data_IF_446088128377
#
_entry.id   IF_446088128377
#
_cell.length_a   1.000
_cell.length_b   1.000
_cell.length_c   1.000
_cell.angle_alpha   90.00
_cell.angle_beta   90.00
_cell.angle_gamma   90.00
#
_symmetry.space_group_name_H-M   'P 1'
#
loop_
_entity.id
_entity.type
_entity.pdbx_description
1 polymer ?
#
# COMPACT_ATOMS: atom_id res chain seq x y z
N UNK A 1 17.82 -11.40 -2.31
CA UNK A 1 17.73 -9.52 -1.77
C UNK A 1 17.86 -9.60 0.09
N UNK A 2 17.69 -8.27 0.51
CA UNK A 2 18.02 -8.19 1.91
C UNK A 2 16.49 -7.65 2.34
N UNK A 3 15.79 -8.35 3.69
CA UNK A 3 14.92 -7.80 4.05
C UNK A 3 14.99 -5.93 4.25
N UNK A 4 14.00 -5.36 4.67
CA UNK A 4 13.53 -4.26 4.93
C UNK A 4 13.85 -3.71 3.03
N UNK A 5 14.08 -4.39 2.10
CA UNK A 5 13.97 -3.50 1.00
C UNK A 5 12.51 -3.43 -0.12
N UNK A 6 12.44 -2.94 -0.61
CA UNK A 6 11.60 -2.84 -1.94
C UNK A 6 11.67 -3.34 -3.24
N UNK A 7 11.19 -3.52 -4.16
CA UNK A 7 11.23 -3.81 -5.59
C UNK A 7 10.14 -3.56 -6.28
N UNK A 8 9.48 -2.57 -7.22
CA UNK A 8 8.40 -2.85 -8.37
C UNK A 8 8.67 -4.05 -8.95
N UNK A 9 7.48 -5.02 -9.36
CA UNK A 9 7.61 -6.17 -9.77
C UNK A 9 6.59 -5.55 -11.28
N UNK A 10 7.04 -5.26 -12.45
CA UNK A 10 6.27 -4.49 -13.42
C UNK A 10 6.18 -5.98 -14.58
N UNK A 11 4.98 -6.33 -15.05
CA UNK A 11 4.40 -7.78 -16.24
C UNK A 11 3.50 -6.89 -16.67
N UNK A 12 2.99 -7.72 -17.74
CA UNK A 12 2.06 -7.84 -18.97
C UNK A 12 1.35 -9.32 -18.65
N UNK A 13 0.05 -9.27 -18.25
CA UNK A 13 -0.48 -10.25 -17.56
C UNK A 13 -1.92 -10.41 -18.71
N UNK A 14 -1.72 -12.00 -19.02
CA UNK A 14 -2.87 -12.11 -20.44
C UNK A 14 -3.88 -12.82 -19.30
N UNK A 15 -5.21 -12.30 -19.50
CA UNK A 15 -6.19 -12.83 -18.59
C UNK A 15 -7.59 -12.97 -19.78
N UNK A 16 -6.89 -13.05 -21.12
CA UNK A 16 -7.76 -13.81 -22.23
C UNK A 16 -9.07 -12.45 -22.14
N UNK A 17 -10.29 -13.03 -23.09
CA UNK A 17 -10.85 -11.88 -23.43
C UNK A 17 -11.27 -10.67 -22.85
N UNK A 18 -11.29 -10.85 -21.76
CA UNK A 18 -11.87 -9.65 -20.06
C UNK A 18 -10.44 -9.49 -19.33
N UNK A 19 -10.74 -8.44 -19.60
CA UNK A 19 -9.34 -7.42 -18.40
C UNK A 19 -10.02 -7.83 -17.32
N UNK A 20 -9.78 -8.08 -16.18
CA UNK A 20 -10.16 -7.65 -14.60
C UNK A 20 -9.71 -6.10 -14.21
N UNK A 21 -10.26 -5.77 -12.92
CA UNK A 21 -9.40 -4.48 -12.14
C UNK A 21 -8.55 -4.67 -11.57
N UNK A 22 -7.17 -3.79 -11.26
CA UNK A 22 -6.52 -4.30 -10.31
C UNK A 22 -6.33 -4.97 -9.50
N UNK A 23 -7.56 -4.96 -8.57
CA UNK A 23 -8.22 -5.32 -7.59
C UNK A 23 -8.30 -6.80 -7.84
N UNK A 24 -9.21 -7.45 -8.62
CA UNK A 24 -9.32 -8.74 -9.19
C UNK A 24 -7.87 -9.46 -9.66
N UNK A 25 -7.02 -8.83 -10.79
CA UNK A 25 -6.36 -9.25 -11.19
C UNK A 25 -4.94 -9.57 -10.03
N UNK A 26 -4.79 -9.20 -8.93
CA UNK A 26 -4.25 -9.40 -7.42
C UNK A 26 -4.52 -10.80 -6.89
N UNK A 27 -5.76 -11.30 -6.87
CA UNK A 27 -6.74 -12.28 -6.35
C UNK A 27 -6.13 -13.57 -7.72
N UNK A 28 -5.27 -12.89 -8.61
CA UNK A 28 -5.24 -14.32 -9.75
C UNK A 28 -3.32 -14.08 -9.63
N UNK A 29 -2.91 -13.54 -8.40
CA UNK A 29 -1.71 -13.67 -8.14
C UNK A 29 -1.27 -14.27 -7.12
N UNK A 30 -1.03 -15.60 -6.87
CA UNK A 30 -0.46 -16.47 -5.70
C UNK A 30 0.92 -15.92 -4.90
N UNK A 31 0.86 -15.64 -3.68
CA UNK A 31 1.81 -15.52 -3.04
C UNK A 31 2.56 -16.48 -2.32
N UNK A 32 4.30 -17.22 -2.44
CA UNK A 32 4.46 -18.05 -2.10
C UNK A 32 5.33 -17.62 -0.98
N UNK A 33 5.38 -18.68 0.16
CA UNK A 33 6.30 -18.15 1.06
C UNK A 33 7.04 -18.87 1.61
N UNK A 34 8.52 -18.53 2.23
CA UNK A 34 9.24 -19.64 3.04
C UNK A 34 9.83 -19.32 4.26
N UNK A 35 9.07 -18.65 5.16
CA UNK A 35 10.50 -18.04 6.04
C UNK A 35 11.41 -18.86 6.99
N UNK A 36 12.72 -18.59 7.28
CA UNK A 36 13.32 -19.15 7.66
C UNK A 36 12.91 -19.59 9.26
N UNK A 37 12.51 -18.58 10.06
CA UNK A 37 11.99 -18.91 11.27
C UNK A 37 10.64 -19.85 11.01
N UNK A 38 9.94 -20.57 10.03
CA UNK A 38 8.90 -21.08 10.06
C UNK A 38 7.32 -20.38 9.66
N UNK A 39 7.84 -19.11 10.42
CA UNK A 39 6.24 -17.85 10.86
C UNK A 39 6.14 -16.71 10.09
N UNK A 40 5.21 -16.83 9.67
CA UNK A 40 4.16 -15.72 8.54
C UNK A 40 5.16 -15.53 7.31
N UNK A 41 4.62 -14.19 6.91
CA UNK A 41 5.55 -14.22 5.53
C UNK A 41 7.04 -13.20 5.27
N UNK A 42 8.15 -13.50 4.33
CA UNK A 42 8.93 -13.39 3.70
C UNK A 42 8.70 -11.88 3.30
N UNK A 43 7.88 -11.53 2.28
CA UNK A 43 7.59 -10.26 1.89
C UNK A 43 5.83 -9.83 1.87
N UNK A 44 5.55 -8.41 1.50
CA UNK A 44 4.43 -7.92 1.08
C UNK A 44 4.48 -6.75 -0.26
N UNK A 45 3.23 -7.59 -0.83
CA UNK A 45 2.58 -6.01 -2.04
C UNK A 45 2.47 -5.14 -0.65
N UNK A 46 2.76 -4.03 -0.76
CA UNK A 46 2.29 -2.48 -0.42
C UNK A 46 1.14 -1.94 -0.89
N UNK A 47 1.37 -1.92 -2.46
CA UNK A 47 0.47 -1.20 -3.33
C UNK A 47 0.58 -1.96 -4.95
N UNK A 48 -0.54 -1.64 -5.82
CA UNK A 48 -0.20 -2.12 -6.78
C UNK A 48 -1.20 -1.50 -7.61
N UNK A 49 -0.99 -0.74 -9.38
CA UNK A 49 -1.77 -0.39 -10.02
C UNK A 49 -1.24 -0.48 -11.52
N UNK A 50 -2.14 0.12 -12.63
CA UNK A 50 -1.84 -0.25 -13.77
C UNK A 50 -3.42 -0.43 -14.72
N UNK A 51 -2.89 -0.85 -15.76
CA UNK A 51 -4.30 -0.88 -16.49
C UNK A 51 -3.60 -1.63 -18.04
N UNK A 52 -5.29 -1.27 -18.79
CA UNK A 52 -4.73 -2.16 -20.00
C UNK A 52 -3.48 -2.42 -20.76
N UNK A 53 -3.01 -2.74 -21.37
CA UNK A 53 -2.24 -2.30 -22.41
C UNK A 53 -2.37 -1.58 -23.60
N UNK A 54 -1.47 -0.79 -24.27
CA UNK A 54 -2.18 -0.11 -25.19
C UNK A 54 -2.89 -0.75 -26.42
N UNK A 55 -2.95 -2.30 -26.72
CA UNK A 55 -3.33 -3.15 -27.33
C UNK A 55 -4.79 -3.50 -26.82
N UNK A 56 -4.77 -3.49 -25.34
CA UNK A 56 -6.03 -3.66 -25.07
C UNK A 56 -6.17 -4.92 -24.86
N UNK A 57 -5.10 -5.70 -24.54
CA UNK A 57 -4.75 -7.61 -25.10
C UNK A 57 -4.61 -7.94 -23.93
N UNK A 58 -3.62 -7.32 -22.98
CA UNK A 58 -3.04 -7.59 -21.64
C UNK A 58 -3.46 -6.86 -20.55
N UNK A 59 -3.27 -7.14 -19.11
CA UNK A 59 -2.95 -6.35 -18.26
C UNK A 59 -1.96 -5.43 -17.67
N UNK A 60 -1.48 -4.78 -17.92
CA UNK A 60 -0.22 -4.03 -17.27
C UNK A 60 -0.51 -3.92 -15.83
N UNK A 61 0.68 -4.45 -14.69
CA UNK A 61 0.53 -4.70 -13.13
C UNK A 61 1.78 -4.34 -12.48
N UNK A 62 1.86 -3.42 -12.25
CA UNK A 62 2.71 -2.87 -11.41
C UNK A 62 2.47 -3.39 -9.34
N UNK A 63 3.28 -3.54 -9.68
CA UNK A 63 3.46 -4.33 -7.90
C UNK A 63 4.71 -3.84 -7.50
N UNK A 64 4.37 -3.04 -5.87
CA UNK A 64 5.67 -2.74 -4.98
C UNK A 64 5.76 -3.74 -3.93
N UNK A 65 6.66 -4.15 -4.27
CA UNK A 65 7.15 -6.11 -3.16
C UNK A 65 7.75 -4.88 -1.58
N UNK A 66 7.68 -5.48 -0.84
CA UNK A 66 8.32 -5.14 0.41
C UNK A 66 8.53 -6.69 0.92
N UNK A 67 10.21 -6.71 1.35
CA UNK A 67 11.21 -7.75 2.17
C UNK A 67 11.13 -7.18 3.55
N UNK A 68 10.13 -8.71 4.41
CA UNK A 68 10.03 -8.32 5.52
C UNK A 68 10.93 -9.25 6.55
N UNK A 69 11.11 -10.69 5.81
CA UNK A 69 11.46 -11.21 6.63
C UNK A 69 12.62 -12.53 6.07
N UNK A 70 13.69 -12.98 6.13
CA UNK A 70 14.81 -14.14 5.91
C UNK A 70 13.90 -15.23 5.24
N UNK A 71 14.14 -15.78 3.89
CA UNK A 71 13.37 -16.88 3.82
C UNK A 71 13.52 -16.65 2.06
N UNK A 72 12.29 -17.68 1.46
CA UNK A 72 12.24 -17.58 0.34
C UNK A 72 10.70 -17.24 -0.14
N UNK A 73 11.06 -16.38 -1.20
CA UNK A 73 9.29 -15.63 -1.89
C UNK A 73 9.10 -15.80 -3.23
N UNK A 74 7.93 -15.56 -3.56
CA UNK A 74 7.60 -15.62 -5.35
C UNK A 74 6.20 -15.50 -5.13
N UNK A 75 5.76 -14.32 -6.34
CA UNK A 75 4.96 -14.28 -7.00
C UNK A 75 4.65 -14.91 -8.39
N UNK A 76 3.33 -15.86 -8.06
CA UNK A 76 3.31 -16.87 -9.15
C UNK A 76 1.59 -16.16 -9.85
N UNK A 77 1.67 -16.02 -10.84
CA UNK A 77 0.14 -16.18 -11.89
C UNK A 77 -0.18 -17.46 -12.00
N UNK A 78 -1.71 -17.36 -11.02
CA UNK A 78 -2.26 -18.87 -11.13
C UNK A 78 -2.86 -19.10 -12.49
N UNK A 79 -3.20 -18.46 -13.12
CA UNK A 79 -3.77 -19.31 -14.15
C UNK A 79 -2.47 -19.70 -15.42
N UNK A 80 -1.62 -19.46 -15.38
CA UNK A 80 -0.15 -20.08 -16.13
C UNK A 80 1.03 -20.81 -15.05
N UNK A 81 0.75 -20.14 -13.82
CA UNK A 81 1.69 -20.68 -13.25
C UNK A 81 3.64 -20.34 -13.68
N UNK A 82 2.98 -19.22 -14.16
CA UNK A 82 4.33 -18.39 -14.59
C UNK A 82 4.81 -17.56 -13.16
N UNK A 83 6.20 -17.56 -12.93
CA UNK A 83 6.75 -16.72 -11.64
C UNK A 83 6.81 -15.66 -11.99
N UNK A 84 6.38 -13.88 -11.69
CA UNK A 84 6.30 -13.00 -11.74
C UNK A 84 7.69 -12.25 -11.17
N UNK A 85 7.74 -12.80 -9.85
CA UNK A 85 9.14 -12.65 -9.20
C UNK A 85 9.99 -13.90 -7.85
N UNK A 86 10.92 -13.99 -7.65
CA UNK A 86 10.88 -14.60 -6.99
C UNK A 86 12.80 -14.37 -6.51
N UNK A 87 12.58 -14.64 -4.74
CA UNK A 87 13.83 -14.54 -4.41
C UNK A 87 14.57 -14.62 -3.11
N UNK A 88 15.52 -15.87 -3.01
CA UNK A 88 16.21 -15.68 -1.80
C UNK A 88 16.43 -14.29 -0.85
N UNK A 89 15.93 -14.14 -0.17
CA UNK A 89 15.66 -12.94 1.18
C UNK A 89 16.37 -13.62 1.96
N UNK A 90 17.57 -12.52 2.42
CA UNK A 90 18.65 -12.85 3.60
C UNK A 90 18.78 -11.55 4.47
N UNK A 91 18.85 -11.87 5.76
CA UNK A 91 19.27 -10.79 6.67
C UNK A 91 19.86 -9.55 5.68
N UNK A 92 19.28 -8.39 6.20
CA UNK A 92 20.24 -7.00 5.76
C UNK A 92 21.24 -6.81 6.87
N UNK A 93 22.20 -5.36 6.75
CA UNK A 93 22.45 -4.97 7.23
C UNK A 93 22.25 -4.18 8.34
N UNK A 94 21.48 -3.44 8.10
CA UNK A 94 20.27 -2.93 8.63
C UNK A 94 19.16 -3.81 9.54
N UNK A 95 19.17 -3.43 11.46
CA UNK A 95 18.70 -4.32 11.84
C UNK A 95 17.36 -4.23 12.38
N UNK A 96 16.54 -2.72 12.21
CA UNK A 96 15.43 -2.30 12.23
C UNK A 96 14.26 -3.57 11.95
N UNK A 97 13.95 -3.84 12.96
CA UNK A 97 12.69 -4.63 13.31
C UNK A 97 11.48 -4.39 12.83
N UNK A 98 10.80 -4.14 11.58
CA UNK A 98 9.26 -3.55 11.77
C UNK A 98 8.78 -4.55 12.57
N UNK A 99 7.81 -3.92 13.37
CA UNK A 99 7.32 -4.83 14.66
C UNK A 99 5.55 -5.28 13.76
N UNK A 100 5.10 -4.04 12.89
CA UNK A 100 3.91 -4.50 12.03
C UNK A 100 2.51 -3.63 12.51
N UNK A 101 2.87 -2.70 13.64
CA UNK A 101 2.13 -2.45 14.34
C UNK A 101 1.77 -0.71 14.45
N UNK A 102 2.43 0.43 13.85
CA UNK A 102 2.45 1.97 13.66
C UNK A 102 2.33 2.36 12.19
N UNK A 103 1.02 2.21 12.18
CA UNK A 103 0.49 3.06 10.48
C UNK A 103 0.74 4.61 11.05
N UNK A 104 1.86 5.26 10.12
CA UNK A 104 1.99 6.32 10.01
C UNK A 104 1.33 7.30 8.85
N UNK A 105 0.12 8.18 9.21
CA UNK A 105 -0.56 8.68 7.81
C UNK A 105 -0.05 10.54 7.93
N UNK A 106 0.47 10.47 6.64
CA UNK A 106 0.80 12.06 6.11
C UNK A 106 -0.14 12.37 5.32
N UNK A 107 -0.54 13.71 5.82
CA UNK A 107 -1.00 14.73 4.72
C UNK A 107 -0.66 15.62 4.40
N UNK A 108 -0.62 16.49 2.93
CA UNK A 108 0.00 17.26 2.50
C UNK A 108 -0.82 18.63 2.72
N UNK A 109 -0.29 19.88 2.68
CA UNK A 109 -1.10 21.25 2.80
C UNK A 109 -1.34 21.92 1.50
N UNK A 110 -1.42 21.31 0.21
CA UNK A 110 -1.57 21.18 -0.90
C UNK A 110 -0.61 21.85 -1.81
N UNK A 111 0.48 22.20 -1.08
CA UNK A 111 1.61 22.14 -1.62
C UNK A 111 2.96 20.80 -1.69
N UNK A 112 3.87 20.57 -1.83
CA UNK A 112 4.56 19.45 -1.37
C UNK A 112 5.06 19.11 -0.34
N UNK A 113 4.68 19.96 0.77
CA UNK A 113 4.61 19.73 2.05
C UNK A 113 4.17 18.94 2.74
N UNK A 114 4.71 17.95 3.72
CA UNK A 114 3.75 17.07 4.61
C UNK A 114 4.09 16.99 5.93
N UNK A 115 2.87 17.24 6.54
CA UNK A 115 2.55 17.24 7.67
C UNK A 115 1.63 15.61 8.74
N UNK A 116 2.81 15.26 9.67
CA UNK A 116 1.80 14.40 10.63
C UNK A 116 0.64 14.12 11.27
N UNK A 117 -0.21 13.29 10.65
CA UNK A 117 -1.27 13.27 11.70
C UNK A 117 -1.31 12.84 12.84
N UNK A 118 -1.42 13.63 13.99
CA UNK A 118 -1.02 12.57 15.53
C UNK A 118 -2.73 11.75 15.86
N UNK A 119 -2.55 10.51 15.33
CA UNK A 119 -3.37 9.58 16.04
C UNK A 119 -3.62 8.86 17.39
N UNK A 120 -2.65 9.55 18.58
CA UNK A 120 -2.46 8.77 19.67
C UNK A 120 -3.94 9.13 20.46
N UNK A 121 -4.95 10.14 20.10
CA UNK A 121 -6.13 9.57 20.75
C UNK A 121 -6.83 9.01 20.40
N UNK A 122 -6.65 7.94 19.13
CA UNK A 122 -7.25 6.79 18.58
C UNK A 122 -9.15 7.62 18.18
N UNK A 123 -8.30 8.70 17.23
CA UNK A 123 -9.45 9.40 16.56
C UNK A 123 -10.51 8.17 15.46
N UNK A 124 -12.43 8.81 16.16
CA UNK A 124 -12.69 7.75 14.67
C UNK A 124 -12.78 8.11 13.04
N UNK A 125 -12.53 9.25 12.81
CA UNK A 125 -11.87 9.79 11.54
C UNK A 125 -10.39 10.89 11.48
N UNK A 126 -10.02 10.35 10.43
CA UNK A 126 -8.89 11.78 10.07
C UNK A 126 -9.30 12.86 10.36
N UNK A 127 -10.51 13.22 9.79
CA UNK A 127 -10.43 14.41 9.76
C UNK A 127 -11.02 15.37 11.50
N UNK A 128 -11.14 14.51 12.45
CA UNK A 128 -11.41 14.97 13.57
C UNK A 128 -9.85 14.18 14.48
N UNK A 129 -9.06 14.24 13.54
CA UNK A 129 -6.91 14.05 13.93
C UNK A 129 -6.87 15.11 14.14
N UNK A 130 -5.57 15.41 14.78
CA UNK A 130 -5.04 16.59 14.69
C UNK A 130 -3.41 17.04 14.03
N UNK A 131 -2.75 17.35 12.84
CA UNK A 131 -1.32 17.83 12.56
C UNK A 131 -0.65 18.08 13.54
N UNK A 132 0.06 17.66 13.85
CA UNK A 132 1.16 17.10 15.18
C UNK A 132 1.86 18.24 14.99
N UNK A 133 2.47 18.48 13.88
CA UNK A 133 3.34 19.93 13.99
C UNK A 133 2.92 21.04 14.42
N UNK A 134 1.20 21.38 13.81
CA UNK A 134 0.70 22.28 14.23
C UNK A 134 -0.74 22.71 15.18
N UNK A 135 -0.72 21.43 15.80
CA UNK A 135 -1.70 21.59 16.41
C UNK A 135 -3.13 21.92 16.61
N UNK A 136 -3.48 21.80 15.21
CA UNK A 136 -4.60 22.57 14.58
C UNK A 136 -5.32 21.06 14.03
N UNK A 137 -6.70 21.20 13.72
CA UNK A 137 -7.27 19.60 13.82
C UNK A 137 -7.41 19.51 11.78
N UNK A 138 -7.29 18.59 11.51
CA UNK A 138 -7.53 17.96 10.04
C UNK A 138 -8.81 18.73 9.44
N UNK A 139 -9.72 18.48 9.58
CA UNK A 139 -10.69 19.47 9.12
C UNK A 139 -10.66 20.92 9.24
N UNK A 140 -9.44 21.79 9.84
CA UNK A 140 -9.17 22.94 9.80
C UNK A 140 -8.16 23.02 8.56
N UNK A 141 -7.66 22.42 8.26
CA UNK A 141 -5.99 22.12 7.71
C UNK A 141 -6.79 22.15 6.39
N UNK A 142 -7.64 20.73 6.47
CA UNK A 142 -7.46 20.32 4.42
C UNK A 142 -9.29 21.12 4.54
N UNK A 143 -9.24 22.03 3.64
CA UNK A 143 -10.72 22.40 2.68
C UNK A 143 -11.67 21.81 2.92
N UNK A 144 -13.47 21.31 2.64
CA UNK A 144 -14.08 20.50 2.35
C UNK A 144 -14.04 21.10 0.86
N UNK A 145 -14.57 19.80 -0.18
CA UNK A 145 -13.70 20.00 -1.31
C UNK A 145 -12.47 19.96 -2.38
N UNK A 146 -11.52 20.46 -1.28
CA UNK A 146 -10.04 20.08 -1.86
C UNK A 146 -10.13 18.53 -1.67
N UNK A 147 -8.91 18.16 -2.85
CA UNK A 147 -7.75 17.14 -3.49
C UNK A 147 -6.48 17.32 -2.55
N UNK A 148 -5.94 16.34 -1.21
CA UNK A 148 -5.07 16.19 -0.66
C UNK A 148 -4.92 14.77 -0.81
N UNK A 149 -3.21 14.81 -0.74
CA UNK A 149 -2.59 13.21 -1.04
C UNK A 149 -2.41 13.00 0.52
N UNK A 150 -2.81 12.00 0.52
CA UNK A 150 -2.44 11.41 1.46
C UNK A 150 -1.21 10.25 2.09
N UNK A 151 -0.28 10.36 2.34
CA UNK A 151 0.56 8.99 2.28
C UNK A 151 0.74 7.84 3.31
N UNK A 152 0.48 7.42 3.41
CA UNK A 152 0.44 5.51 4.40
C UNK A 152 2.10 4.45 4.33
N UNK A 153 2.56 4.76 5.82
CA UNK A 153 3.59 3.80 5.78
C UNK A 153 3.37 3.20 7.21
N UNK A 154 3.32 1.84 6.40
CA UNK A 154 3.05 0.82 7.01
C UNK A 154 4.12 -0.31 6.36
N UNK A 155 5.08 -0.97 6.33
CA UNK A 155 6.11 -1.35 6.04
C UNK A 155 7.10 -1.76 6.58
N UNK A 156 8.17 -2.80 6.08
CA UNK A 156 9.64 -3.05 6.88
C UNK A 156 10.73 -1.93 5.83
N UNK A 157 10.38 -2.07 4.91
CA UNK A 157 11.11 -1.24 4.53
C UNK A 157 10.75 0.54 4.09
N UNK A 158 9.73 1.06 5.00
CA UNK A 158 9.07 2.23 5.09
C UNK A 158 8.80 3.34 3.81
N UNK A 159 8.85 2.06 2.88
CA UNK A 159 8.16 2.74 1.54
C UNK A 159 6.69 3.20 1.62
N UNK A 160 6.57 4.65 1.21
CA UNK A 160 5.26 4.90 1.33
C UNK A 160 4.33 4.99 0.09
N UNK A 161 2.65 4.40 0.51
CA UNK A 161 1.93 4.35 -0.05
C UNK A 161 1.05 5.60 -0.59
N UNK A 162 0.65 6.25 -1.84
CA UNK A 162 0.37 7.87 -1.91
C UNK A 162 -1.39 7.34 -2.50
N UNK A 163 -2.07 8.19 -1.88
CA UNK A 163 -3.38 8.28 -2.55
C UNK A 163 -3.77 9.66 -2.69
N UNK A 164 -4.16 10.31 -3.41
CA UNK A 164 -5.07 11.23 -3.60
C UNK A 164 -6.61 11.53 -3.54
N UNK A 165 -6.96 12.25 -2.30
CA UNK A 165 -8.18 11.69 -1.77
C UNK A 165 -8.95 13.60 -1.59
N UNK A 166 -10.17 13.55 -1.58
CA UNK A 166 -11.27 14.43 -1.88
C UNK A 166 -12.03 14.53 -0.67
N UNK A 167 -11.94 15.67 0.15
CA UNK A 167 -12.60 16.20 1.42
C UNK A 167 -14.24 16.20 1.16
N UNK A 168 -15.07 15.21 1.67
CA UNK A 168 -16.49 15.51 1.37
C UNK A 168 -17.45 16.01 2.48
N UNK A 169 -17.85 16.96 3.37
CA UNK A 169 -18.19 17.55 4.35
C UNK A 169 -16.96 16.77 5.53
N UNK A 170 -17.81 15.99 6.37
CA UNK A 170 -17.42 14.95 7.70
C UNK A 170 -16.66 13.54 6.96
N UNK A 171 -16.82 13.19 5.86
CA UNK A 171 -15.68 12.32 4.88
C UNK A 171 -14.80 12.22 4.22
N UNK A 172 -14.07 11.30 3.51
CA UNK A 172 -12.84 11.57 2.63
C UNK A 172 -13.73 10.57 1.13
N UNK A 173 -13.46 10.52 0.35
CA UNK A 173 -13.36 9.86 -0.87
C UNK A 173 -11.87 9.92 -1.65
N UNK A 174 -12.27 8.92 -1.98
CA UNK A 174 -10.62 8.30 -3.09
C UNK A 174 -10.73 8.93 -4.46
N UNK A 175 -9.69 9.94 -4.54
CA UNK A 175 -9.84 10.33 -6.04
C UNK A 175 -9.78 9.00 -6.75
N UNK A 176 -9.35 8.26 -7.20
CA UNK A 176 -9.01 7.13 -8.13
C UNK A 176 -9.24 6.13 -7.35
N UNK A 177 -9.30 4.72 -7.69
CA UNK A 177 -9.39 3.46 -7.19
C UNK A 177 -7.98 3.03 -7.10
N UNK A 178 -7.01 3.08 -7.65
CA UNK A 178 -5.95 3.19 -7.91
C UNK A 178 -4.99 4.42 -6.86
N UNK A 179 -3.95 3.85 -6.32
CA UNK A 179 -3.26 2.51 -6.02
C UNK A 179 -4.13 1.41 -5.36
N UNK A 180 -4.36 0.15 -5.47
CA UNK A 180 -5.03 -0.79 -4.04
C UNK A 180 -3.72 -0.99 -3.36
N UNK A 181 -4.34 -0.38 -2.00
CA UNK A 181 -3.18 -0.29 -1.35
C UNK A 181 -3.28 -1.64 -0.40
N UNK A 182 -2.33 -1.73 0.32
CA UNK A 182 -1.80 -3.15 1.16
C UNK A 182 -2.71 -4.31 0.81
N UNK A 183 -3.08 -4.61 0.00
CA UNK A 183 -3.92 -5.73 -0.13
C UNK A 183 -3.19 -7.26 0.22
N UNK A 184 -2.05 -7.36 1.07
CA UNK A 184 -1.84 -8.08 1.70
C UNK A 184 -2.11 -7.82 3.21
N UNK A 185 -2.02 -7.04 3.61
CA UNK A 185 -2.59 -5.63 5.12
C UNK A 185 -4.14 -6.12 5.42
N UNK A 186 -4.82 -6.71 5.45
CA UNK A 186 -6.09 -6.44 5.75
C UNK A 186 -6.49 -5.35 7.04
N UNK A 187 -5.80 -5.77 8.06
CA UNK A 187 -6.13 -5.21 9.25
C UNK A 187 -5.86 -3.49 8.75
N UNK A 188 -4.94 -3.27 8.32
CA UNK A 188 -3.94 -1.80 8.35
C UNK A 188 -5.47 -1.47 6.91
N UNK A 189 -5.45 -2.14 6.37
CA UNK A 189 -6.90 -1.47 5.16
C UNK A 189 -8.33 -1.36 6.10
N UNK A 190 -9.06 -2.31 6.76
CA UNK A 190 -9.45 -1.48 7.76
C UNK A 190 -9.39 -0.20 8.55
N UNK A 191 -8.55 -0.20 9.32
CA UNK A 191 -8.31 1.24 10.26
C UNK A 191 -8.12 1.75 8.96
N UNK A 192 -6.97 2.07 8.15
CA UNK A 192 -7.25 3.42 6.71
C UNK A 192 -8.90 3.97 6.60
N UNK A 193 -9.83 2.57 6.02
CA UNK A 193 -11.06 2.75 5.80
C UNK A 193 -12.03 3.39 7.05
N UNK A 194 -11.82 2.97 8.28
CA UNK A 194 -12.24 3.47 9.59
C UNK A 194 -11.73 4.85 9.46
N UNK A 195 -10.49 5.17 9.23
CA UNK A 195 -10.21 7.01 9.55
C UNK A 195 -10.50 7.81 8.39
N UNK A 196 -10.39 6.83 7.33
CA UNK A 196 -11.00 7.98 6.33
C UNK A 196 -12.50 7.87 5.74
N UNK A 197 -12.61 6.81 6.46
CA UNK A 197 -14.64 6.85 6.22
C UNK A 197 -14.89 6.71 4.80
N UNK A 198 -14.08 5.16 4.38
CA UNK A 198 -14.08 4.78 2.72
C UNK A 198 -15.21 3.54 3.33
#
# INVERSE_FOLDING_TARGET
>A
MEINKAVMVTVELDFGPELPTIAQALQQIERRHRPEDGVGRTFAILDAYGGPTPDGKKLHLSMHVSTEKPGWGALVFKRTGEILWQSQIVQGTNTTRFTGQNLLVLVNDGTERLFTVDGSNNPASILDARIKELGVLVSDFWPNGADREVTFLYSACGCPVKVRVRRLNDRTERVSDQPVIFPDDPAVVQLINRLMRW
#
